data_IF_648469611779
#
_entry.id   IF_648469611779
#
_cell.length_a   1.000
_cell.length_b   1.000
_cell.length_c   1.000
_cell.angle_alpha   90.00
_cell.angle_beta   90.00
_cell.angle_gamma   90.00
#
_symmetry.space_group_name_H-M   'P 1'
#
loop_
_entity.id
_entity.type
_entity.pdbx_description
1 polymer ?
#
# COMPACT_ATOMS: atom_id res chain seq x y z
N UNK A 1 -20.95 4.46 -26.87
CA UNK A 1 -19.78 3.80 -26.03
C UNK A 1 -19.73 4.20 -25.31
N UNK A 2 -18.74 6.07 -25.92
CA UNK A 2 -18.19 6.51 -25.01
C UNK A 2 -18.80 7.02 -23.68
N UNK A 3 -19.77 7.66 -23.70
CA UNK A 3 -20.56 8.42 -22.62
C UNK A 3 -21.26 6.58 -21.49
N UNK A 4 -21.38 5.74 -22.17
CA UNK A 4 -21.68 4.42 -21.63
C UNK A 4 -20.88 4.11 -20.54
N UNK A 5 -19.41 3.76 -21.06
CA UNK A 5 -18.23 3.45 -20.41
C UNK A 5 -17.99 4.83 -19.48
N UNK A 6 -17.85 5.53 -19.91
CA UNK A 6 -17.86 6.79 -18.39
C UNK A 6 -19.13 6.55 -17.66
N UNK A 7 -19.93 6.14 -17.98
CA UNK A 7 -21.22 6.11 -16.47
C UNK A 7 -20.90 5.01 -15.65
N UNK A 8 -20.76 3.54 -16.68
CA UNK A 8 -20.53 2.32 -15.67
C UNK A 8 -19.01 3.07 -14.88
N UNK A 9 -17.35 3.59 -15.47
CA UNK A 9 -16.48 3.66 -14.46
C UNK A 9 -16.51 4.85 -13.09
N UNK A 10 -17.74 5.93 -13.35
CA UNK A 10 -18.35 6.76 -12.47
C UNK A 10 -19.15 5.78 -11.93
N UNK A 11 -20.15 5.25 -12.31
CA UNK A 11 -20.67 4.41 -11.03
C UNK A 11 -19.94 3.58 -10.21
N UNK A 12 -19.30 2.79 -10.88
CA UNK A 12 -18.38 1.84 -9.66
C UNK A 12 -17.74 2.56 -8.87
N UNK A 13 -16.86 3.67 -9.54
CA UNK A 13 -16.20 4.43 -8.13
C UNK A 13 -17.04 4.76 -7.23
N UNK A 14 -18.36 5.59 -7.77
CA UNK A 14 -19.55 6.27 -6.77
C UNK A 14 -19.67 4.96 -5.89
N UNK A 15 -19.89 3.52 -5.92
CA UNK A 15 -19.69 2.53 -5.10
C UNK A 15 -19.31 2.13 -4.28
N UNK A 16 -17.75 2.22 -4.99
CA UNK A 16 -16.08 2.06 -3.81
C UNK A 16 -16.21 3.43 -3.01
N UNK A 17 -16.24 4.41 -3.39
CA UNK A 17 -16.47 5.95 -2.26
C UNK A 17 -17.41 5.88 -1.32
N UNK A 18 -18.73 4.91 -1.60
CA UNK A 18 -19.83 5.04 -0.83
C UNK A 18 -19.52 3.98 0.45
N UNK A 19 -18.82 2.85 -0.47
CA UNK A 19 -18.95 1.44 0.33
C UNK A 19 -20.04 0.80 0.61
N UNK A 20 -20.63 0.94 -0.24
CA UNK A 20 -22.37 0.49 -0.05
C UNK A 20 -22.30 -0.67 -0.97
N UNK A 21 -21.47 -0.91 -1.58
CA UNK A 21 -20.98 -2.54 -2.48
C UNK A 21 -19.57 -2.84 -2.09
N UNK A 22 -19.08 -3.68 -1.68
CA UNK A 22 -18.28 -4.35 -1.36
C UNK A 22 -17.47 -4.06 -3.04
N UNK A 23 -16.02 -3.49 -2.95
CA UNK A 23 -15.28 -2.75 -3.48
C UNK A 23 -14.48 -4.08 -4.92
N UNK A 24 -14.93 -5.59 -4.72
CA UNK A 24 -14.73 -6.39 -5.53
C UNK A 24 -15.75 -6.50 -6.40
N UNK A 25 -16.71 -6.72 -6.18
CA UNK A 25 -18.28 -6.80 -6.68
C UNK A 25 -18.34 -5.60 -7.73
N UNK A 26 -18.09 -4.62 -7.05
CA UNK A 26 -18.21 -3.31 -7.78
C UNK A 26 -17.43 -3.07 -9.20
N UNK A 27 -16.13 -3.53 -9.02
CA UNK A 27 -15.49 -3.70 -10.15
C UNK A 27 -15.52 -5.00 -11.10
N UNK A 28 -16.07 -6.29 -10.72
CA UNK A 28 -16.07 -7.11 -11.45
C UNK A 28 -16.80 -6.78 -12.15
N UNK A 29 -18.59 -6.33 -11.47
CA UNK A 29 -19.84 -6.06 -12.21
C UNK A 29 -19.70 -4.70 -13.80
N UNK A 30 -18.92 -3.69 -12.91
CA UNK A 30 -18.44 -2.96 -14.14
C UNK A 30 -17.60 -3.41 -15.42
N UNK A 31 -16.49 -4.46 -15.12
CA UNK A 31 -15.91 -4.76 -16.26
C UNK A 31 -16.41 -6.12 -16.93
N UNK A 32 -17.46 -7.01 -16.31
CA UNK A 32 -18.45 -7.47 -17.27
C UNK A 32 -19.43 -6.78 -17.91
N UNK A 33 -20.24 -5.82 -17.23
CA UNK A 33 -20.97 -4.92 -18.23
C UNK A 33 -20.46 -4.28 -19.14
N UNK A 34 -19.21 -4.01 -19.12
CA UNK A 34 -18.28 -3.27 -20.59
C UNK A 34 -17.95 -4.51 -20.94
N UNK A 35 -18.13 -5.54 -20.95
CA UNK A 35 -17.57 -6.57 -22.18
C UNK A 35 -18.86 -7.06 -22.74
N UNK A 36 -20.27 -6.87 -21.61
CA UNK A 36 -21.55 -7.37 -22.42
C UNK A 36 -21.85 -6.26 -23.21
N UNK A 37 -21.81 -5.38 -23.40
CA UNK A 37 -22.28 -3.78 -24.22
C UNK A 37 -21.15 -4.18 -25.34
N UNK A 38 -20.45 -4.75 -25.13
CA UNK A 38 -19.12 -4.74 -26.37
C UNK A 38 -18.17 -3.62 -26.52
N UNK A 39 -17.91 -2.78 -25.12
CA UNK A 39 -16.86 -2.09 -25.03
C UNK A 39 -15.31 -2.88 -24.71
N UNK A 40 -15.59 -3.89 -24.64
CA UNK A 40 -14.26 -4.93 -24.77
C UNK A 40 -14.59 -6.14 -24.68
N UNK A 41 -13.48 -7.35 -25.66
CA UNK A 41 -14.13 -8.14 -26.50
C UNK A 41 -13.61 -9.45 -25.51
N UNK A 42 -14.35 -10.09 -25.41
CA UNK A 42 -13.72 -11.47 -25.06
C UNK A 42 -12.13 -12.20 -24.29
N UNK A 43 -11.81 -11.98 -25.81
CA UNK A 43 -10.32 -11.97 -25.95
C UNK A 43 -9.41 -11.33 -25.36
N UNK A 44 -9.85 -9.73 -24.99
CA UNK A 44 -8.98 -8.86 -24.48
C UNK A 44 -9.20 -9.14 -23.17
N UNK A 45 -10.04 -9.70 -22.31
CA UNK A 45 -10.62 -9.55 -21.09
C UNK A 45 -9.71 -10.79 -20.84
N UNK A 46 -9.89 -11.70 -21.53
CA UNK A 46 -8.62 -13.06 -21.36
C UNK A 46 -7.28 -12.69 -21.29
N UNK A 47 -6.80 -11.97 -22.37
CA UNK A 47 -5.34 -11.37 -22.57
C UNK A 47 -5.14 -10.24 -21.20
N UNK A 48 -5.95 -9.44 -20.64
CA UNK A 48 -5.61 -8.70 -19.73
C UNK A 48 -5.49 -9.29 -18.93
N UNK A 49 -6.11 -10.40 -18.24
CA UNK A 49 -6.02 -11.08 -17.06
C UNK A 49 -4.70 -12.18 -16.96
N UNK A 50 -4.34 -12.63 -18.12
CA UNK A 50 -3.57 -13.02 -18.33
C UNK A 50 -1.96 -12.48 -18.40
N UNK A 51 -1.55 -11.21 -18.78
CA UNK A 51 -1.18 -10.46 -18.74
C UNK A 51 -0.53 -10.31 -17.25
N UNK A 52 -1.37 -10.40 -16.35
CA UNK A 52 -1.31 -9.99 -15.10
C UNK A 52 -1.68 -10.90 -14.12
N UNK A 53 -2.13 -12.45 -14.32
CA UNK A 53 -0.97 -13.42 -13.81
C UNK A 53 -0.52 -13.56 -12.55
N UNK A 54 0.91 -12.43 -12.89
CA UNK A 54 2.55 -12.86 -12.20
C UNK A 54 1.82 -11.91 -10.99
N UNK A 55 1.29 -10.66 -11.03
CA UNK A 55 0.66 -9.46 -10.05
C UNK A 55 0.03 -10.30 -8.70
N UNK A 56 -1.08 -10.99 -9.26
CA UNK A 56 -2.16 -12.07 -8.74
C UNK A 56 -1.59 -13.05 -7.88
N UNK A 57 -0.34 -14.02 -8.46
CA UNK A 57 0.03 -15.02 -7.92
C UNK A 57 1.20 -14.53 -6.90
N UNK A 58 1.76 -13.27 -6.96
CA UNK A 58 3.15 -12.79 -6.11
C UNK A 58 2.07 -12.54 -5.27
N UNK A 59 0.99 -11.72 -4.89
CA UNK A 59 0.42 -11.59 -3.66
C UNK A 59 -0.62 -12.68 -3.44
N UNK A 60 -0.88 -13.68 -4.02
CA UNK A 60 -1.34 -14.88 -3.03
C UNK A 60 -0.14 -15.74 -2.36
N UNK A 61 1.02 -16.03 -3.40
CA UNK A 61 2.36 -16.11 -2.52
C UNK A 61 2.68 -15.34 -1.30
N UNK A 62 2.57 -14.51 -1.62
CA UNK A 62 2.59 -13.44 -0.25
C UNK A 62 1.86 -13.29 1.35
N UNK A 63 0.49 -13.35 0.50
CA UNK A 63 -0.48 -13.45 1.63
C UNK A 63 -0.61 -14.74 2.22
N UNK A 64 -0.34 -16.03 2.01
CA UNK A 64 -0.03 -17.13 2.65
C UNK A 64 0.82 -17.20 3.02
N UNK A 65 2.48 -16.68 3.35
CA UNK A 65 3.26 -16.47 4.26
C UNK A 65 2.47 -15.04 4.77
N UNK A 66 2.39 -14.24 4.88
CA UNK A 66 2.07 -13.76 5.96
C UNK A 66 1.14 -13.88 6.59
N UNK A 67 0.21 -14.46 6.42
CA UNK A 67 -0.68 -15.67 7.45
C UNK A 67 -0.18 -16.27 8.79
N UNK A 68 0.98 -17.27 8.02
CA UNK A 68 1.63 -17.98 8.38
C UNK A 68 2.62 -17.09 9.74
N UNK A 69 3.35 -16.25 9.10
CA UNK A 69 4.24 -15.29 10.25
C UNK A 69 2.79 -14.58 11.36
N UNK A 70 1.64 -14.20 10.97
CA UNK A 70 0.84 -13.58 11.46
C UNK A 70 0.12 -14.55 12.97
N UNK A 71 -0.03 -16.35 12.10
CA UNK A 71 -0.18 -17.32 13.40
C UNK A 71 0.33 -17.01 14.40
N UNK A 72 1.49 -17.20 14.13
CA UNK A 72 2.91 -17.09 15.42
C UNK A 72 2.85 -16.04 16.61
N UNK A 73 1.43 -15.41 16.24
CA UNK A 73 1.97 -13.96 17.25
C UNK A 73 2.90 -12.86 17.08
N UNK A 74 3.59 -13.10 16.77
CA UNK A 74 5.32 -12.33 16.07
C UNK A 74 5.04 -10.64 16.42
N UNK A 75 3.80 -10.36 15.85
CA UNK A 75 3.11 -8.77 15.52
C UNK A 75 2.77 -7.96 17.02
N UNK A 76 2.24 -8.87 18.58
CA UNK A 76 1.32 -8.67 18.86
C UNK A 76 2.75 -8.74 19.57
N UNK A 77 3.93 -9.55 19.82
CA UNK A 77 5.15 -9.83 20.48
C UNK A 77 5.90 -8.32 20.45
N UNK A 78 6.30 -8.13 19.38
CA UNK A 78 6.78 -7.00 19.11
C UNK A 78 6.33 -5.51 19.51
N UNK A 79 5.11 -5.57 19.43
CA UNK A 79 4.18 -4.27 20.09
C UNK A 79 4.58 -3.99 21.23
N UNK A 80 4.11 -5.21 21.94
CA UNK A 80 4.75 -5.21 23.39
C UNK A 80 5.79 -5.30 23.72
N UNK A 81 7.07 -5.68 23.37
CA UNK A 81 8.33 -5.56 23.20
C UNK A 81 8.98 -4.53 23.40
N UNK A 82 8.27 -3.59 21.87
CA UNK A 82 8.59 -2.34 21.81
C UNK A 82 8.28 -1.07 22.80
N UNK A 83 6.38 -1.25 23.26
CA UNK A 83 6.35 -0.53 24.69
C UNK A 83 7.14 -0.74 25.92
N UNK A 84 7.47 -2.06 26.07
CA UNK A 84 8.74 -2.70 27.51
C UNK A 84 9.72 -1.76 27.56
N UNK A 85 10.52 -1.56 25.80
CA UNK A 85 11.89 -0.98 25.56
C UNK A 85 11.88 0.47 25.57
N UNK A 86 10.92 0.79 25.44
CA UNK A 86 10.62 2.44 26.02
C UNK A 86 10.22 2.62 27.32
N UNK A 87 9.94 1.73 28.30
CA UNK A 87 9.25 1.29 29.46
C UNK A 87 7.84 2.71 29.68
N UNK A 88 7.18 2.39 28.70
CA UNK A 88 5.71 3.10 28.87
C UNK A 88 5.58 4.72 28.27
N UNK A 89 6.87 5.02 28.05
CA UNK A 89 6.38 6.75 27.65
C UNK A 89 6.11 6.25 25.96
N UNK A 90 5.03 7.23 26.68
CA UNK A 90 3.51 7.39 25.00
C UNK A 90 4.44 7.91 23.49
N UNK A 91 4.97 9.22 24.01
CA UNK A 91 5.88 9.78 22.40
C UNK A 91 6.87 8.83 21.64
N UNK A 92 7.98 8.00 22.82
CA UNK A 92 8.34 7.41 22.74
C UNK A 92 7.73 5.73 21.70
N UNK A 93 6.74 5.17 22.43
CA UNK A 93 5.77 4.52 22.19
C UNK A 93 5.22 4.47 20.87
N UNK A 94 4.69 5.50 20.49
CA UNK A 94 4.16 6.27 18.82
C UNK A 94 5.37 5.79 17.75
N UNK A 95 6.47 6.59 17.97
CA UNK A 95 7.45 6.87 17.48
C UNK A 95 8.31 5.17 16.91
N UNK A 96 7.77 4.31 18.05
CA UNK A 96 8.98 3.12 17.39
C UNK A 96 7.80 2.24 16.97
N UNK A 97 6.67 2.33 17.35
CA UNK A 97 5.35 1.56 16.87
C UNK A 97 5.17 1.95 15.26
N UNK A 98 5.20 3.29 15.28
CA UNK A 98 5.24 3.83 13.67
C UNK A 98 6.31 3.27 12.55
N UNK A 99 7.57 3.33 13.68
CA UNK A 99 8.58 3.07 12.88
C UNK A 99 8.95 0.95 12.33
N UNK A 100 8.61 0.10 13.45
CA UNK A 100 7.86 -0.98 13.33
C UNK A 100 6.67 -1.51 11.81
N UNK A 101 5.77 -0.13 12.21
CA UNK A 101 4.74 -0.71 11.14
C UNK A 101 5.07 -0.46 9.57
N UNK A 102 6.11 0.60 9.77
CA UNK A 102 6.45 1.33 8.28
C UNK A 102 7.79 -0.25 7.76
N UNK A 103 8.65 -0.61 8.80
CA UNK A 103 9.44 -1.30 8.70
C UNK A 103 8.38 -3.06 7.84
N UNK A 104 7.89 -3.24 9.00
CA UNK A 104 6.94 -4.58 8.34
C UNK A 104 6.19 -4.29 7.30
N UNK A 105 5.53 -2.86 6.67
CA UNK A 105 5.06 -2.61 5.42
C UNK A 105 5.50 -2.65 4.44
N UNK A 106 6.73 -2.17 4.29
CA UNK A 106 7.60 -2.41 3.66
C UNK A 106 7.91 -3.49 2.66
N UNK A 107 7.50 -4.75 3.51
CA UNK A 107 7.70 -6.43 3.11
C UNK A 107 6.29 -6.89 3.14
N UNK A 108 5.66 -6.36 3.89
CA UNK A 108 4.22 -7.08 4.04
C UNK A 108 3.07 -5.79 3.34
N UNK A 109 2.14 -5.99 2.87
CA UNK A 109 1.10 -5.24 2.19
C UNK A 109 0.50 -4.25 3.56
N UNK A 110 0.28 -3.13 3.28
CA UNK A 110 0.02 -2.21 3.70
C UNK A 110 -1.21 -2.37 4.86
N UNK A 111 -2.58 -3.03 4.06
CA UNK A 111 -3.50 -3.35 5.31
C UNK A 111 -3.18 -4.43 5.95
N UNK A 112 -2.97 -5.92 5.66
CA UNK A 112 -2.80 -6.69 6.43
C UNK A 112 -1.75 -6.14 7.56
N UNK A 113 -0.52 -5.37 7.47
CA UNK A 113 0.41 -4.79 8.65
C UNK A 113 -0.51 -3.71 9.39
N UNK A 114 -1.49 -2.87 8.76
CA UNK A 114 -2.55 -2.35 10.12
C UNK A 114 -3.56 -3.48 10.49
N UNK A 115 -3.64 -3.94 9.90
CA UNK A 115 -4.74 -5.17 10.77
C UNK A 115 -4.37 -5.90 11.78
N UNK A 116 -3.22 -6.07 12.04
CA UNK A 116 -2.03 -6.72 12.87
C UNK A 116 -1.76 -5.32 13.93
N UNK A 117 -1.53 -4.30 13.76
CA UNK A 117 -0.71 -3.51 14.19
C UNK A 117 -1.79 -2.58 14.85
N UNK A 118 -2.86 -2.11 14.46
CA UNK A 118 -3.32 -1.09 15.44
C UNK A 118 -4.75 -1.56 16.63
N UNK A 119 -4.74 -3.09 16.75
CA UNK A 119 -5.66 -3.19 17.29
C UNK A 119 -4.62 -3.01 18.73
N UNK A 120 -3.66 -3.55 18.68
CA UNK A 120 -2.36 -3.82 19.46
C UNK A 120 -1.90 -1.93 19.97
N UNK A 121 -1.99 -1.25 19.10
CA UNK A 121 -1.36 0.06 19.43
C UNK A 121 -2.84 0.99 20.52
N UNK A 122 -4.19 0.40 19.99
CA UNK A 122 -5.05 0.68 20.41
C UNK A 122 -5.61 0.57 22.03
N UNK A 123 -5.24 -0.89 22.07
CA UNK A 123 -5.06 -1.23 23.64
C UNK A 123 -3.95 -0.81 24.45
N UNK A 124 -2.41 -0.50 23.48
CA UNK A 124 -1.58 0.08 24.43
C UNK A 124 -1.85 1.85 24.90
N UNK A 125 -2.56 2.90 24.16
CA UNK A 125 -2.93 3.39 24.31
C UNK A 125 -4.14 3.61 25.29
N UNK A 126 -4.99 2.78 25.61
CA UNK A 126 -5.88 2.87 26.42
C UNK A 126 -5.13 2.59 27.67
N UNK A 127 -4.88 1.50 27.35
CA UNK A 127 -4.01 1.00 29.52
C UNK A 127 -3.39 2.27 29.65
N UNK A 128 -2.74 3.09 28.67
CA UNK A 128 -2.30 4.47 29.07
C UNK A 128 -2.79 5.61 29.28
N UNK A 129 -4.15 5.15 29.28
CA UNK A 129 -5.76 5.96 29.53
C UNK A 129 -5.23 7.13 28.27
N UNK A 130 -4.28 7.12 27.06
CA UNK A 130 -4.62 8.18 26.22
C UNK A 130 -5.48 8.16 25.46
N UNK A 131 -5.83 9.43 24.07
CA UNK A 131 -6.78 9.25 23.11
C UNK A 131 -5.80 8.57 22.38
N UNK A 132 -6.20 7.29 21.46
CA UNK A 132 -6.16 6.40 20.43
C UNK A 132 -5.79 6.97 18.96
N UNK A 133 -6.28 8.07 18.70
CA UNK A 133 -6.21 8.61 17.83
C UNK A 133 -4.66 9.08 17.41
N UNK A 134 -3.73 9.50 17.88
CA UNK A 134 -2.40 9.78 17.15
C UNK A 134 -1.49 8.48 17.20
N UNK A 135 -1.65 7.60 17.70
CA UNK A 135 -1.52 6.20 17.61
C UNK A 135 -1.72 5.39 16.18
N UNK A 136 -3.19 5.64 16.18
CA UNK A 136 -3.34 4.97 14.80
C UNK A 136 -3.67 5.90 13.36
N UNK A 137 -3.67 6.99 13.43
CA UNK A 137 -3.22 8.02 12.48
C UNK A 137 -1.93 7.36 12.06
N UNK A 138 -1.13 8.10 13.33
CA UNK A 138 0.49 7.45 13.38
C UNK A 138 1.07 6.19 12.10
N UNK A 139 0.42 5.75 12.95
CA UNK A 139 0.67 3.87 12.42
C UNK A 139 0.38 3.90 11.01
N UNK A 140 -1.14 4.38 10.65
CA UNK A 140 -1.59 4.17 9.23
C UNK A 140 -0.73 5.02 7.95
N UNK A 141 -0.47 6.22 8.09
CA UNK A 141 0.54 7.20 7.42
C UNK A 141 1.90 6.46 6.92
N UNK A 142 2.52 5.70 8.70
CA UNK A 142 3.64 5.05 8.14
C UNK A 142 3.50 3.95 7.86
N UNK A 143 2.79 3.25 7.67
CA UNK A 143 2.12 1.77 6.63
C UNK A 143 2.38 1.99 5.38
N UNK A 144 1.45 3.36 4.73
CA UNK A 144 1.42 3.82 3.79
C UNK A 144 3.04 4.40 3.17
N UNK A 145 3.77 5.10 3.94
CA UNK A 145 5.13 5.24 3.80
C UNK A 145 5.99 3.77 3.71
N UNK A 146 5.42 3.23 4.39
CA UNK A 146 6.48 1.92 4.69
C UNK A 146 6.05 0.92 2.83
N UNK A 147 5.25 0.71 2.94
CA UNK A 147 4.80 0.10 1.64
C UNK A 147 5.08 0.61 0.36
N UNK A 148 5.74 2.85 0.23
CA UNK A 148 6.48 2.77 -0.67
C UNK A 148 8.07 2.22 -0.57
N UNK A 149 8.25 1.51 0.20
CA UNK A 149 9.82 1.44 0.12
C UNK A 149 10.30 0.38 -0.76
N UNK A 150 9.34 -0.51 -0.88
CA UNK A 150 9.67 -1.93 -1.89
C UNK A 150 8.88 -2.07 -2.98
N UNK A 151 9.02 -2.90 -4.03
CA UNK A 151 8.20 -2.95 -4.73
C UNK A 151 6.97 -4.27 -4.07
N UNK A 152 7.29 -5.15 -3.68
CA UNK A 152 5.94 -5.56 -2.78
C UNK A 152 5.15 -5.01 -1.21
N UNK A 153 5.32 -3.92 -0.92
CA UNK A 153 5.14 -3.59 0.66
C UNK A 153 3.64 -2.59 0.12
N UNK A 154 3.20 -2.34 -1.32
CA UNK A 154 2.08 -1.73 -1.13
C UNK A 154 1.45 -2.34 -3.07
N UNK A 155 0.39 -2.96 -3.20
CA UNK A 155 -0.49 -3.24 -4.45
C UNK A 155 -0.35 -2.78 -5.38
N UNK A 156 -0.10 -1.13 -5.31
CA UNK A 156 0.06 -0.06 -6.06
C UNK A 156 1.54 -0.15 -6.12
N UNK A 157 2.41 -0.29 -5.60
CA UNK A 157 3.42 -0.50 -6.31
C UNK A 157 3.93 -1.81 -7.13
N UNK A 158 3.20 -3.03 -7.24
CA UNK A 158 3.22 -4.10 -7.93
C UNK A 158 2.88 -3.83 -9.06
N UNK A 159 2.21 -3.18 -9.26
CA UNK A 159 1.54 -2.76 -10.44
C UNK A 159 1.87 -1.87 -11.23
N UNK A 160 2.51 -0.42 -10.82
CA UNK A 160 3.65 -0.24 -11.36
C UNK A 160 5.00 -0.59 -11.96
N UNK A 161 5.35 -1.35 -10.97
CA UNK A 161 6.85 -2.60 -11.64
C UNK A 161 6.38 -2.83 -12.60
N UNK A 162 5.18 -3.88 -12.20
CA UNK A 162 5.01 -4.39 -14.02
C UNK A 162 4.97 -3.96 -15.23
N UNK A 163 4.17 -2.67 -14.84
CA UNK A 163 3.59 -1.93 -16.02
C UNK A 163 5.21 -1.20 -16.93
N UNK A 164 5.76 -1.26 -15.67
CA UNK A 164 6.88 -0.06 -16.17
C UNK A 164 8.32 -0.94 -16.15
N UNK A 165 8.13 -2.50 -15.91
CA UNK A 165 9.27 -3.23 -16.07
C UNK A 165 10.59 -3.31 -14.93
N UNK A 166 9.75 -2.24 -14.21
CA UNK A 166 10.67 -1.92 -12.91
C UNK A 166 11.20 -3.38 -11.75
N UNK A 167 12.82 -3.90 -11.30
CA UNK A 167 12.71 -4.75 -11.00
C UNK A 167 12.44 -4.41 -9.24
N UNK A 168 12.86 -5.15 -8.36
CA UNK A 168 13.03 -4.95 -7.04
C UNK A 168 13.74 -4.54 -6.27
N UNK A 169 15.29 -4.21 -6.51
CA UNK A 169 16.28 -3.61 -6.63
C UNK A 169 16.05 -1.90 -7.32
N UNK A 170 15.55 -1.95 -8.24
CA UNK A 170 15.07 -0.50 -8.60
C UNK A 170 14.37 0.56 -7.91
N UNK A 171 13.19 -0.51 -7.07
CA UNK A 171 12.30 0.25 -6.29
C UNK A 171 12.99 0.55 -4.93
N UNK A 172 13.95 -0.04 -4.96
CA UNK A 172 15.05 -0.26 -2.97
C UNK A 172 15.92 1.04 -3.54
N UNK A 173 15.94 1.24 -4.04
CA UNK A 173 17.06 2.36 -4.66
C UNK A 173 16.62 3.63 -4.90
N UNK A 174 15.37 3.68 -5.58
CA UNK A 174 14.55 4.87 -6.04
C UNK A 174 13.80 5.17 -4.86
N UNK A 175 13.33 4.28 -4.44
CA UNK A 175 11.88 4.50 -3.14
C UNK A 175 11.80 4.71 -1.99
N UNK A 176 13.00 3.37 -1.02
CA UNK A 176 13.12 3.85 -0.17
C UNK A 176 14.01 5.06 0.67
N UNK A 177 15.02 5.92 -0.32
CA UNK A 177 15.25 6.96 0.28
C UNK A 177 14.13 7.88 0.41
N UNK A 178 12.83 8.26 -0.08
CA UNK A 178 12.10 9.44 -0.06
C UNK A 178 11.49 8.72 0.88
N UNK A 179 11.16 6.96 1.27
CA UNK A 179 10.06 6.47 1.99
C UNK A 179 10.84 7.07 3.45
N UNK A 180 12.22 6.61 3.61
CA UNK A 180 12.56 7.03 5.10
C UNK A 180 12.64 8.38 5.34
N UNK A 181 12.62 9.75 4.14
CA UNK A 181 12.80 11.13 4.32
C UNK A 181 11.60 11.20 4.90
N UNK A 182 10.42 10.65 4.33
CA UNK A 182 9.18 10.66 4.63
C UNK A 182 8.57 9.95 5.92
N UNK A 183 9.22 9.39 6.81
CA UNK A 183 9.43 8.93 7.73
C UNK A 183 9.61 10.04 9.26
N UNK A 184 10.83 10.32 8.49
CA UNK A 184 11.58 11.63 9.63
C UNK A 184 10.46 12.71 9.63
N UNK A 185 10.04 12.95 8.45
CA UNK A 185 9.14 14.24 8.33
C UNK A 185 7.78 13.84 9.07
N UNK A 186 7.29 12.80 9.16
CA UNK A 186 6.18 12.20 9.49
C UNK A 186 6.04 12.14 11.35
N UNK A 187 7.22 11.66 11.47
CA UNK A 187 7.79 11.57 12.81
C UNK A 187 7.66 13.21 13.36
N UNK A 188 8.74 14.14 12.81
CA UNK A 188 8.80 15.36 13.04
C UNK A 188 7.51 15.89 13.52
N UNK A 189 6.32 16.26 12.53
CA UNK A 189 5.41 16.63 12.53
C UNK A 189 4.55 16.10 13.83
N UNK A 190 4.37 14.77 13.98
CA UNK A 190 3.87 14.17 15.30
C UNK A 190 4.32 14.73 16.73
N UNK A 191 5.54 14.68 16.65
CA UNK A 191 6.34 15.30 17.88
C UNK A 191 6.09 16.63 18.11
N UNK A 192 5.50 17.81 17.07
CA UNK A 192 5.15 19.11 17.15
C UNK A 192 4.09 18.90 17.54
N UNK A 193 2.71 17.78 16.86
CA UNK A 193 1.69 18.03 17.24
C UNK A 193 1.43 17.54 18.66
N UNK A 194 1.73 16.68 19.16
CA UNK A 194 1.45 15.34 20.06
C UNK A 194 2.47 15.56 21.41
N UNK A 195 3.51 15.82 21.05
CA UNK A 195 4.17 15.67 22.59
C UNK A 195 3.90 16.22 23.55
N UNK A 196 3.51 17.52 23.41
CA UNK A 196 3.62 18.11 24.71
C UNK A 196 2.26 17.14 25.35
N UNK A 197 1.42 16.61 24.59
CA UNK A 197 0.05 16.51 25.59
C UNK A 197 -0.17 15.26 25.78
N UNK A 198 0.90 14.16 25.60
CA UNK A 198 1.24 13.14 25.79
C UNK A 198 1.78 12.92 27.36
N UNK A 199 1.10 13.22 28.79
CA UNK A 199 1.66 13.08 29.97
C UNK A 199 1.08 12.32 30.68
N UNK A 200 2.05 10.90 30.97
CA UNK A 200 0.99 9.51 31.54
C UNK A 200 2.23 9.41 32.86
N UNK A 201 1.20 9.28 34.12
CA UNK A 201 1.59 8.92 35.69
C UNK A 201 2.86 7.70 35.51
N UNK A 202 3.49 7.22 36.52
CA UNK A 202 4.01 6.03 36.28
C UNK A 202 3.65 5.03 36.90
N UNK A 203 2.38 4.91 37.75
CA UNK A 203 1.70 3.61 37.86
C UNK A 203 1.09 3.12 36.13
N UNK A 204 0.95 3.91 35.01
CA UNK A 204 0.19 3.39 34.09
C UNK A 204 1.27 2.86 33.31
N UNK A 205 2.67 3.75 33.50
CA UNK A 205 3.56 2.95 32.14
C UNK A 205 4.24 1.54 33.14
N UNK A 206 4.27 1.71 34.67
CA UNK A 206 4.52 0.31 35.53
C UNK A 206 3.21 -1.10 34.80
N UNK A 207 1.72 -0.70 34.58
CA UNK A 207 1.36 -1.94 33.86
C UNK A 207 1.94 -2.28 32.48
N UNK A 208 1.88 -0.98 31.95
CA UNK A 208 2.65 -1.59 30.33
C UNK A 208 3.74 -2.75 30.39
N UNK A 209 5.24 -2.25 31.63
CA UNK A 209 5.91 -3.54 31.92
C UNK A 209 5.49 -4.93 32.46
N UNK A 210 4.29 -4.73 33.12
CA UNK A 210 3.77 -6.29 33.70
C UNK A 210 3.31 -7.44 32.51
N UNK A 211 2.89 -6.26 31.28
CA UNK A 211 2.68 -7.37 29.93
C UNK A 211 3.44 -8.56 29.51
N UNK A 212 2.94 -9.37 29.88
CA UNK A 212 3.58 -10.83 29.48
C UNK A 212 3.09 -10.84 27.66
N UNK A 213 5.07 -10.20 26.99
CA UNK A 213 5.07 -10.36 25.87
C UNK A 213 4.99 -11.81 25.18
N UNK A 214 5.47 -12.85 26.52
CA UNK A 214 5.95 -14.25 26.20
C UNK A 214 4.64 -14.97 25.74
N UNK A 215 3.28 -14.35 25.93
CA UNK A 215 1.94 -15.41 25.78
C UNK A 215 1.86 -14.98 24.33
N UNK A 216 2.53 -14.21 24.11
CA UNK A 216 1.69 -13.71 22.39
C UNK A 216 2.21 -14.66 21.66
N UNK A 217 3.61 -14.86 21.66
CA UNK A 217 4.08 -16.40 20.84
C UNK A 217 3.04 -17.57 21.15
N UNK A 218 2.97 -17.88 20.05
CA UNK A 218 1.82 -19.09 20.27
C UNK A 218 2.49 -20.10 19.37
N UNK A 219 3.40 -20.18 18.22
CA UNK A 219 4.13 -21.56 18.19
C UNK A 219 6.00 -20.52 17.76
N UNK A 220 6.60 -21.48 18.45
CA UNK A 220 8.07 -20.91 18.55
C UNK A 220 8.94 -21.45 17.11
N UNK A 221 8.21 -22.69 17.16
CA UNK A 221 9.23 -23.27 15.80
C UNK A 221 8.37 -22.94 14.47
N UNK A 222 7.13 -23.07 14.04
CA UNK A 222 6.75 -21.92 13.03
C UNK A 222 7.01 -20.35 12.83
N UNK A 223 7.85 -19.80 13.79
CA UNK A 223 8.03 -18.75 13.50
C UNK A 223 9.39 -18.63 13.29
N UNK A 224 10.27 -19.49 13.20
CA UNK A 224 11.50 -19.95 12.88
C UNK A 224 11.60 -20.08 11.21
N UNK A 225 10.31 -21.34 11.38
CA UNK A 225 10.51 -21.39 9.86
C UNK A 225 10.25 -20.51 9.10
N UNK A 226 9.49 -19.82 9.59
CA UNK A 226 8.48 -18.25 8.62
C UNK A 226 9.46 -17.38 8.53
N UNK A 227 10.48 -17.11 9.01
CA UNK A 227 11.27 -15.99 9.56
C UNK A 227 12.37 -16.57 8.14
N UNK A 228 13.01 -17.80 8.73
CA UNK A 228 14.14 -18.17 7.58
C UNK A 228 13.33 -18.31 6.17
N UNK A 229 12.14 -19.10 5.49
CA UNK A 229 11.80 -18.75 4.43
C UNK A 229 11.13 -17.75 3.81
N UNK A 230 10.82 -16.17 5.05
CA UNK A 230 10.54 -15.42 4.50
C UNK A 230 12.19 -14.29 4.08
N UNK A 231 12.90 -14.69 5.03
CA UNK A 231 14.46 -14.25 4.55
C UNK A 231 14.76 -14.64 3.15
N UNK A 232 14.31 -16.23 2.82
CA UNK A 232 15.26 -16.72 1.49
C UNK A 232 14.17 -16.16 0.11
N UNK A 233 12.89 -15.96 0.41
CA UNK A 233 11.75 -15.70 -0.83
C UNK A 233 12.69 -13.92 -1.01
N UNK A 234 12.89 -12.87 0.44
CA UNK A 234 13.31 -11.18 -0.14
C UNK A 234 14.67 -11.48 -0.45
N UNK A 235 15.78 -12.81 -0.39
CA UNK A 235 16.83 -12.81 -0.81
C UNK A 235 16.70 -13.16 -2.10
N UNK A 236 15.68 -14.27 -2.62
CA UNK A 236 15.45 -14.39 -4.04
C UNK A 236 14.92 -13.08 -5.02
N UNK A 237 14.22 -12.15 -3.95
CA UNK A 237 13.29 -10.82 -4.68
C UNK A 237 14.77 -10.14 -5.51
N UNK A 238 15.79 -9.90 -4.39
CA UNK A 238 17.14 -9.29 -4.76
C UNK A 238 18.01 -9.51 -5.74
N UNK A 239 18.05 -11.07 -6.05
CA UNK A 239 18.77 -11.95 -6.68
C UNK A 239 17.92 -12.20 -7.85
N UNK A 240 16.67 -12.01 -8.21
CA UNK A 240 15.62 -12.03 -9.28
C UNK A 240 16.50 -11.58 -10.51
N UNK A 241 17.04 -9.90 -10.64
CA UNK A 241 17.72 -9.47 -11.89
C UNK A 241 18.80 -10.87 -12.09
N UNK A 242 19.52 -11.49 -11.49
CA UNK A 242 20.64 -12.98 -11.73
C UNK A 242 19.96 -14.46 -12.30
N UNK A 243 18.66 -14.22 -11.58
CA UNK A 243 18.11 -15.89 -12.13
C UNK A 243 16.92 -15.62 -12.52
N UNK A 244 16.43 -15.01 -12.95
CA UNK A 244 15.28 -14.59 -13.65
C UNK A 244 14.41 -15.72 -14.13
N UNK A 245 13.53 -16.28 -12.44
CA UNK A 245 12.35 -16.96 -12.23
C UNK A 245 11.57 -16.38 -12.02
N UNK A 246 10.99 -14.70 -12.49
CA UNK A 246 9.77 -14.26 -11.68
C UNK A 246 9.34 -13.91 -10.34
N UNK A 247 9.08 -12.89 -10.02
CA UNK A 247 8.93 -12.66 -8.37
C UNK A 247 7.91 -13.55 -8.09
N UNK A 248 6.60 -14.06 -8.62
CA UNK A 248 5.51 -14.89 -8.11
C UNK A 248 5.97 -16.05 -8.37
N UNK A 249 6.47 -16.66 -9.12
CA UNK A 249 7.13 -18.11 -8.56
C UNK A 249 8.03 -18.47 -7.60
N UNK A 250 9.10 -17.69 -6.75
CA UNK A 250 9.36 -16.99 -5.96
C UNK A 250 8.98 -16.96 -4.75
N UNK A 251 7.93 -16.52 -4.79
CA UNK A 251 6.88 -15.59 -3.27
C UNK A 251 6.35 -17.39 -3.49
N UNK A 252 5.43 -18.13 -4.27
CA UNK A 252 4.66 -19.18 -4.47
C UNK A 252 5.55 -20.35 -4.05
N UNK A 253 6.58 -20.43 -4.23
CA UNK A 253 8.04 -21.83 -4.22
C UNK A 253 7.44 -21.55 -1.87
N UNK A 254 8.34 -20.13 -1.97
CA UNK A 254 8.38 -20.11 -1.12
C UNK A 254 6.94 -20.17 0.06
N UNK A 255 5.91 -19.70 -0.13
CA UNK A 255 4.19 -20.14 0.94
C UNK A 255 4.29 -21.57 0.62
N UNK A 256 4.48 -22.34 -0.47
CA UNK A 256 4.12 -23.93 -0.05
C UNK A 256 5.25 -24.77 0.13
N UNK A 257 6.41 -24.15 0.41
CA UNK A 257 7.63 -24.80 1.72
C UNK A 257 7.48 -24.24 3.02
N UNK A 258 6.48 -23.33 2.86
CA UNK A 258 6.12 -22.93 4.38
C UNK A 258 4.91 -23.44 4.88
N UNK A 259 4.13 -23.76 3.73
CA UNK A 259 2.61 -24.51 4.39
C UNK A 259 3.02 -25.80 4.36
N UNK A 260 3.96 -26.70 3.94
CA UNK A 260 3.89 -27.75 4.01
C UNK A 260 4.92 -27.94 5.64
N UNK A 261 6.14 -27.17 5.78
CA UNK A 261 6.57 -27.19 6.91
C UNK A 261 5.67 -27.13 8.26
N UNK A 262 5.19 -26.02 7.78
CA UNK A 262 3.64 -25.74 8.87
C UNK A 262 3.05 -26.95 9.02
N UNK A 263 2.62 -27.69 8.30
CA UNK A 263 2.00 -28.63 7.98
C UNK A 263 0.64 -28.84 7.82
N UNK A 264 0.00 -27.36 7.48
CA UNK A 264 -0.65 -27.05 6.93
C UNK A 264 -1.82 -27.31 5.71
N UNK A 265 -3.11 -27.72 5.62
CA UNK A 265 -3.92 -28.14 4.66
C UNK A 265 -4.03 -26.86 3.76
N UNK A 266 -3.94 -27.25 2.50
CA UNK A 266 -4.25 -26.24 1.42
C UNK A 266 -5.47 -25.67 1.75
N UNK A 267 -6.61 -26.07 2.29
CA UNK A 267 -7.56 -25.58 2.53
C UNK A 267 -7.92 -24.39 3.41
N UNK A 268 -6.69 -24.51 4.25
CA UNK A 268 -6.47 -23.54 5.52
C UNK A 268 -5.85 -22.42 4.97
N UNK A 269 -5.04 -22.52 4.18
CA UNK A 269 -3.98 -21.75 3.74
C UNK A 269 -4.87 -21.05 2.36
N UNK A 270 -5.66 -21.58 1.82
CA UNK A 270 -6.89 -20.65 0.89
C UNK A 270 -7.89 -20.03 1.27
N UNK A 271 -8.36 -20.55 2.72
CA UNK A 271 -9.20 -19.62 3.68
C UNK A 271 -8.57 -18.11 4.07
N UNK A 272 -7.23 -17.97 4.25
CA UNK A 272 -6.35 -17.10 4.78
C UNK A 272 -6.17 -15.63 3.18
N UNK A 273 -6.05 -16.40 1.96
CA UNK A 273 -6.44 -15.40 1.09
C UNK A 273 -7.28 -14.33 0.67
N UNK A 274 -7.21 -13.29 0.38
CA UNK A 274 -7.67 -12.15 0.64
C UNK A 274 -8.12 -12.22 -0.61
N UNK A 275 -9.52 -13.13 -1.26
CA UNK A 275 -9.88 -13.31 -2.38
C UNK A 275 -10.71 -12.22 -3.40
N UNK A 276 -11.47 -11.03 -1.83
CA UNK A 276 -11.90 -10.29 -2.22
C UNK A 276 -11.21 -8.96 -3.09
N UNK A 277 -9.58 -8.87 -2.64
CA UNK A 277 -8.53 -7.98 -3.50
C UNK A 277 -8.14 -8.54 -4.62
N UNK A 278 -8.17 -9.89 -4.92
CA UNK A 278 -7.74 -10.21 -5.84
C UNK A 278 -9.01 -10.24 -7.56
N UNK A 279 -9.93 -10.56 -6.55
CA UNK A 279 -11.19 -10.54 -7.68
C UNK A 279 -11.25 -8.75 -7.64
N UNK A 280 -11.29 -7.81 -7.00
CA UNK A 280 -10.87 -6.23 -7.26
C UNK A 280 -10.26 -6.24 -8.46
N UNK A 281 -9.14 -6.45 -8.27
CA UNK A 281 -8.22 -6.08 -9.43
C UNK A 281 -7.99 -6.70 -10.25
N UNK A 282 -8.95 -8.20 -10.70
CA UNK A 282 -9.20 -8.46 -11.86
C UNK A 282 -10.29 -7.84 -12.38
N UNK A 283 -11.26 -7.19 -11.85
CA UNK A 283 -12.54 -6.34 -12.19
C UNK A 283 -11.76 -4.86 -12.29
N UNK A 284 -10.95 -4.28 -11.87
CA UNK A 284 -10.45 -3.16 -11.83
C UNK A 284 -9.44 -3.11 -13.37
N UNK A 285 -8.52 -3.99 -13.80
CA UNK A 285 -7.79 -4.31 -15.06
C UNK A 285 -9.15 -4.40 -16.07
N UNK A 286 -10.32 -4.89 -16.02
CA UNK A 286 -11.05 -5.07 -17.16
C UNK A 286 -11.66 -4.19 -17.23
N UNK A 287 -12.12 -3.09 -16.27
CA UNK A 287 -12.50 -1.77 -16.65
C UNK A 287 -11.23 -0.45 -17.16
N UNK A 288 -10.35 -0.82 -16.63
CA UNK A 288 -9.15 -0.09 -17.12
C UNK A 288 -9.42 -0.34 -18.82
N UNK A 289 -8.84 -1.26 -18.66
CA UNK A 289 -8.83 -2.30 -20.87
C UNK A 289 -10.34 -1.44 -21.40
N UNK A 290 -11.29 -1.36 -20.63
CA UNK A 290 -12.75 -0.86 -21.25
C UNK A 290 -12.53 1.01 -21.64
N UNK A 291 -11.66 1.77 -20.81
CA UNK A 291 -11.28 3.12 -20.62
C UNK A 291 -10.09 3.24 -21.51
N UNK A 292 -9.82 2.07 -21.52
CA UNK A 292 -8.05 2.09 -23.01
C UNK A 292 -9.21 2.18 -24.09
N UNK A 293 -10.06 1.34 -24.60
CA UNK A 293 -10.21 1.20 -25.19
C UNK A 293 -11.36 2.32 -26.29
N UNK A 294 -12.01 2.69 -25.09
CA UNK A 294 -12.33 4.31 -25.71
C UNK A 294 -11.92 5.43 -25.60
N UNK A 295 -10.29 5.08 -25.54
CA UNK A 295 -9.37 6.26 -26.08
C UNK A 295 -9.08 7.16 -24.58
N UNK A 296 -9.95 7.25 -23.91
CA UNK A 296 -10.35 8.47 -22.43
C UNK A 296 -8.61 8.35 -22.10
N UNK A 297 -7.86 7.23 -22.01
CA UNK A 297 -6.09 7.31 -21.09
C UNK A 297 -5.40 8.17 -22.29
N UNK A 298 -5.71 7.69 -23.56
CA UNK A 298 -5.33 8.51 -24.57
C UNK A 298 -5.25 9.98 -24.43
N UNK A 299 -6.51 10.89 -24.22
CA UNK A 299 -6.61 12.06 -24.55
C UNK A 299 -6.55 12.49 -23.05
N UNK A 300 -6.20 11.60 -22.04
CA UNK A 300 -5.77 12.52 -20.73
C UNK A 300 -4.33 12.68 -21.04
N UNK A 301 -3.51 11.75 -21.27
CA UNK A 301 -1.92 11.20 -21.82
C UNK A 301 -1.37 12.64 -22.65
N UNK A 302 -2.52 13.07 -23.61
CA UNK A 302 -1.88 14.04 -24.91
C UNK A 302 -1.86 14.80 -24.29
N UNK A 303 -3.10 15.44 -23.38
CA UNK A 303 -3.37 16.58 -23.05
C UNK A 303 -2.07 16.63 -21.44
N UNK A 304 -1.81 15.87 -20.80
CA UNK A 304 -0.73 16.49 -20.43
C UNK A 304 0.32 16.40 -20.68
N UNK A 305 1.13 16.00 -22.01
CA UNK A 305 1.90 16.44 -22.99
C UNK A 305 1.55 17.93 -23.18
N UNK A 306 0.75 18.05 -24.16
CA UNK A 306 0.00 19.65 -24.47
C UNK A 306 0.29 20.37 -23.01
N UNK A 307 -0.48 20.54 -21.95
CA UNK A 307 0.08 21.08 -20.73
C UNK A 307 1.58 21.68 -20.06
N UNK A 308 2.37 20.41 -20.42
CA UNK A 308 3.55 20.29 -20.08
C UNK A 308 4.88 21.12 -21.33
N UNK A 309 3.92 21.77 -22.31
CA UNK A 309 4.69 22.02 -23.69
C UNK A 309 5.42 21.14 -24.17
N UNK A 310 5.59 19.72 -23.72
CA UNK A 310 6.99 18.53 -23.81
C UNK A 310 7.80 19.20 -22.94
N UNK A 311 7.89 19.60 -21.77
CA UNK A 311 9.09 19.78 -21.10
C UNK A 311 9.27 18.66 -19.99
N UNK A 312 10.45 17.76 -20.09
CA UNK A 312 10.16 16.56 -19.05
C UNK A 312 9.89 16.76 -17.81
N UNK A 313 10.53 17.56 -16.86
CA UNK A 313 10.56 17.94 -15.67
C UNK A 313 9.11 18.39 -15.42
N UNK A 314 8.41 18.94 -16.02
CA UNK A 314 6.70 19.32 -15.96
C UNK A 314 5.72 18.13 -16.25
N UNK A 315 5.69 17.47 -17.02
CA UNK A 315 5.74 15.86 -16.96
C UNK A 315 5.77 14.93 -15.80
N UNK A 316 6.86 15.18 -15.24
CA UNK A 316 6.84 14.41 -14.47
C UNK A 316 6.83 14.84 -12.99
N UNK A 317 6.57 15.81 -12.84
CA UNK A 317 5.94 16.47 -11.25
C UNK A 317 4.41 16.48 -11.77
N UNK A 318 4.14 16.89 -12.45
CA UNK A 318 2.69 16.90 -12.88
C UNK A 318 2.01 15.35 -12.90
N UNK A 319 2.40 14.67 -13.24
CA UNK A 319 2.25 13.23 -12.93
C UNK A 319 2.53 12.92 -11.36
N UNK A 320 3.37 13.13 -10.78
CA UNK A 320 3.31 12.99 -9.16
C UNK A 320 1.76 13.59 -8.28
N UNK A 321 1.98 14.89 -8.81
CA UNK A 321 0.84 15.71 -7.70
C UNK A 321 -0.66 15.74 -8.46
N UNK A 322 -0.86 15.35 -10.18
CA UNK A 322 -1.90 14.78 -10.20
C UNK A 322 -2.23 13.43 -9.69
N UNK A 323 -1.91 12.54 -9.97
CA UNK A 323 -1.68 11.18 -9.33
C UNK A 323 -1.83 11.42 -7.98
N UNK A 324 -1.06 11.80 -6.99
CA UNK A 324 -1.69 12.28 -5.64
C UNK A 324 -3.36 12.62 -5.37
N UNK A 325 -3.68 13.71 -6.34
CA UNK A 325 -4.89 14.56 -5.87
C UNK A 325 -6.13 12.81 -6.22
N UNK A 326 -5.22 12.49 -7.76
CA UNK A 326 -6.55 11.08 -8.16
C UNK A 326 -6.39 9.92 -7.02
N UNK A 327 -5.33 9.59 -6.36
CA UNK A 327 -5.39 8.57 -5.70
C UNK A 327 -6.05 9.25 -4.35
N UNK A 328 -6.27 10.50 -3.64
CA UNK A 328 -7.01 10.38 -2.94
C UNK A 328 -8.74 10.28 -2.87
N UNK A 329 -9.11 10.80 -4.08
CA UNK A 329 -10.88 10.63 -4.75
C UNK A 329 -10.93 9.11 -4.56
N UNK A 330 -10.26 7.88 -5.40
CA UNK A 330 -10.29 6.58 -6.05
C UNK A 330 -9.78 5.98 -5.77
N UNK A 331 -8.69 5.75 -4.72
CA UNK A 331 -7.85 5.46 -4.27
C UNK A 331 -6.48 4.86 -4.83
N UNK A 332 -5.13 4.54 -3.95
CA UNK A 332 -4.11 4.26 -4.89
C UNK A 332 -3.83 3.25 -5.63
N UNK A 333 -4.66 2.30 -5.98
CA UNK A 333 -4.39 0.74 -6.81
C UNK A 333 -4.99 0.89 -7.74
N UNK A 334 -6.18 1.81 -8.10
CA UNK A 334 -7.08 2.43 -9.11
C UNK A 334 -6.20 3.53 -10.02
N UNK A 335 -5.77 4.14 -9.14
CA UNK A 335 -5.19 5.29 -9.55
C UNK A 335 -3.81 5.28 -10.63
N UNK A 336 -3.01 4.05 -9.54
CA UNK A 336 -1.66 3.71 -10.52
C UNK A 336 -1.94 2.67 -11.59
N UNK A 337 -3.16 1.91 -11.30
CA UNK A 337 -3.14 1.29 -12.75
C UNK A 337 -3.85 1.93 -14.11
N UNK A 338 -4.11 3.13 -13.81
CA UNK A 338 -4.92 4.04 -14.60
C UNK A 338 -3.25 4.84 -15.45
N UNK A 339 -2.74 5.30 -14.08
CA UNK A 339 -1.69 6.47 -14.27
C UNK A 339 -0.53 5.34 -15.04
N UNK A 340 -0.35 4.56 -14.94
CA UNK A 340 0.43 3.42 -15.74
C UNK A 340 0.12 3.39 -17.34
N UNK A 341 -0.98 3.63 -17.56
CA UNK A 341 -1.37 3.51 -18.99
C UNK A 341 -1.49 4.93 -19.64
N UNK A 342 -1.37 5.97 -19.02
CA UNK A 342 -1.14 7.18 -19.18
C UNK A 342 0.53 7.36 -19.55
N UNK A 343 1.14 6.88 -18.49
CA UNK A 343 2.81 6.89 -18.18
C UNK A 343 3.28 6.42 -20.41
N UNK A 344 2.73 5.25 -20.13
CA UNK A 344 3.04 4.36 -21.30
C UNK A 344 2.47 5.29 -22.61
N UNK A 345 1.49 5.80 -22.81
CA UNK A 345 1.27 7.09 -23.99
C UNK A 345 2.11 8.28 -24.12
N UNK A 346 2.73 8.66 -22.64
CA UNK A 346 3.74 9.79 -22.62
C UNK A 346 5.30 9.36 -23.07
N UNK A 347 5.43 8.22 -22.68
CA UNK A 347 6.98 7.90 -22.69
C UNK A 347 7.54 7.90 -24.27
N UNK A 348 6.86 7.60 -25.05
CA UNK A 348 7.81 7.83 -26.45
C UNK A 348 7.89 9.41 -26.88
N UNK A 349 7.24 10.20 -26.14
CA UNK A 349 7.13 11.70 -26.17
C UNK A 349 8.45 12.15 -25.65
N UNK A 350 9.16 11.17 -24.67
CA UNK A 350 10.05 11.90 -24.15
C UNK A 350 11.60 10.40 -24.36
N UNK A 351 11.26 9.81 -25.69
CA UNK A 351 12.56 8.43 -26.42
C UNK A 351 13.59 9.80 -26.14
N UNK A 352 14.59 9.06 -25.50
CA UNK A 352 15.79 9.57 -25.82
C UNK A 352 16.33 10.30 -24.60
N UNK A 353 15.13 11.03 -23.53
CA UNK A 353 15.44 11.53 -22.05
C UNK A 353 16.45 10.77 -21.11
N UNK A 354 17.46 11.04 -21.00
CA UNK A 354 18.00 10.55 -19.58
C UNK A 354 16.76 10.46 -18.37
N UNK A 355 16.70 9.31 -17.94
CA UNK A 355 16.04 9.59 -16.95
C UNK A 355 14.46 9.01 -17.09
N UNK A 356 13.92 9.03 -17.78
CA UNK A 356 12.69 8.42 -18.69
C UNK A 356 11.73 8.06 -17.79
N UNK A 357 12.43 6.67 -16.71
CA UNK A 357 12.05 5.89 -15.69
C UNK A 357 11.65 7.16 -14.16
N UNK A 358 11.74 8.49 -14.52
CA UNK A 358 11.25 9.05 -13.72
C UNK A 358 10.10 9.34 -13.05
N UNK A 359 9.44 9.35 -14.63
CA UNK A 359 7.44 9.37 -14.57
C UNK A 359 7.44 8.22 -13.87
N UNK A 360 7.90 6.65 -14.09
CA UNK A 360 7.11 5.66 -12.97
C UNK A 360 7.54 5.70 -11.33
N UNK A 361 8.50 6.73 -11.38
CA UNK A 361 9.21 7.43 -9.28
C UNK A 361 7.61 7.90 -9.20
N UNK A 362 7.97 9.01 -10.09
CA UNK A 362 6.62 10.39 -10.27
C UNK A 362 5.13 9.25 -9.35
N UNK A 363 5.20 8.37 -10.61
CA UNK A 363 3.68 7.76 -10.35
C UNK A 363 3.46 6.58 -8.75
N UNK A 364 4.84 6.32 -8.59
CA UNK A 364 4.91 5.57 -6.93
C UNK A 364 5.01 6.25 -5.99
N UNK A 365 5.06 7.40 -6.45
CA UNK A 365 5.40 9.01 -5.01
C UNK A 365 4.07 9.58 -5.22
N UNK A 366 3.54 9.83 -5.73
CA UNK A 366 2.53 10.35 -6.22
C UNK A 366 1.19 9.26 -5.62
N UNK A 367 1.15 7.78 -6.28
CA UNK A 367 0.25 7.26 -5.69
C UNK A 367 0.09 6.70 -4.09
N UNK A 368 1.49 6.48 -3.53
CA UNK A 368 1.50 6.16 -2.15
C UNK A 368 1.18 7.32 -1.36
N UNK A 369 2.34 8.05 -1.46
CA UNK A 369 2.01 9.28 -0.44
C UNK A 369 0.51 10.23 -0.75
N UNK A 370 0.24 10.31 -1.75
CA UNK A 370 -1.03 10.93 -1.81
C UNK A 370 -2.69 10.10 -1.01
N UNK A 371 -2.46 8.60 -1.31
CA UNK A 371 -3.32 7.78 -0.16
C UNK A 371 -3.12 8.37 1.18
N UNK A 372 -2.04 9.18 1.44
CA UNK A 372 -2.45 9.25 3.08
C UNK A 372 -3.21 10.77 2.81
N UNK A 373 -3.46 11.64 2.08
CA UNK A 373 -4.23 12.50 1.84
C UNK A 373 -5.57 12.78 2.74
N UNK A 374 -6.55 11.32 1.96
CA UNK A 374 -7.77 11.41 2.30
C UNK A 374 -8.03 10.10 3.28
N UNK A 375 -9.01 9.81 3.63
CA UNK A 375 -9.93 8.31 4.11
C UNK A 375 -9.75 7.56 3.69
N UNK A 376 -10.17 8.03 2.20
CA UNK A 376 -10.40 7.44 1.05
C UNK A 376 -9.23 6.90 -0.03
N UNK A 377 -8.00 7.40 -0.11
CA UNK A 377 -7.18 7.60 -0.94
C UNK A 377 -6.39 6.05 -0.73
N UNK A 378 -6.62 5.38 0.16
CA UNK A 378 -5.70 3.95 0.59
C UNK A 378 -7.18 2.53 1.65
N UNK A 379 -7.35 1.78 1.22
CA UNK A 379 -7.84 0.87 1.72
C UNK A 379 -7.26 0.42 3.38
N UNK A 380 -6.17 1.06 3.31
CA UNK A 380 -5.36 0.65 4.85
C UNK A 380 -6.15 2.06 5.92
N UNK A 381 -6.05 2.92 5.11
CA UNK A 381 -7.02 4.06 5.98
C UNK A 381 -8.49 3.71 6.04
N UNK A 382 -9.31 3.17 5.62
CA UNK A 382 -10.60 2.10 5.80
C UNK A 382 -10.23 1.54 7.19
N UNK A 383 -9.60 0.58 6.82
CA UNK A 383 -9.52 -0.55 7.80
C UNK A 383 -9.01 0.01 9.43
N UNK A 384 -7.99 0.83 9.04
CA UNK A 384 -7.18 1.47 10.39
C UNK A 384 -8.87 1.85 11.00
N UNK A 385 -9.38 2.96 10.77
CA UNK A 385 -10.51 3.33 10.91
C UNK A 385 -11.27 2.97 11.10
N UNK A 386 -11.80 1.72 10.69
CA UNK A 386 -12.87 1.04 10.94
C UNK A 386 -12.52 -0.01 12.43
N UNK A 387 -11.39 -0.58 12.83
CA UNK A 387 -10.57 -0.87 13.69
C UNK A 387 -10.61 0.13 15.01
N UNK A 388 -10.44 1.33 14.72
CA UNK A 388 -10.40 2.39 15.65
C UNK A 388 -11.88 2.82 16.29
N UNK A 389 -13.29 2.40 15.39
CA UNK A 389 -14.19 2.57 15.45
C UNK A 389 -14.98 1.65 16.47
N UNK A 390 -14.76 0.32 16.20
CA UNK A 390 -14.94 -0.66 16.87
C UNK A 390 -13.99 -0.98 18.11
N UNK A 391 -13.04 -0.36 18.55
CA UNK A 391 -12.58 -0.11 19.58
C UNK A 391 -13.28 1.49 20.50
N UNK A 392 -14.35 2.15 19.84
CA UNK A 392 -15.09 3.09 20.61
C UNK A 392 -13.96 4.54 20.51
N UNK A 393 -13.34 4.65 19.23
CA UNK A 393 -12.31 5.60 19.06
C UNK A 393 -12.89 5.89 17.69
N UNK A 394 -14.05 7.09 17.48
CA UNK A 394 -14.30 7.67 16.17
C UNK A 394 -13.79 8.73 15.20
N UNK A 395 -12.78 8.46 14.28
CA UNK A 395 -11.98 9.39 13.52
C UNK A 395 -12.90 9.48 12.47
N UNK A 396 -12.99 10.95 12.31
CA UNK A 396 -14.19 11.25 11.41
C UNK A 396 -13.21 11.86 9.81
N UNK A 397 -13.59 12.04 8.80
CA UNK A 397 -13.17 12.47 7.45
C UNK A 397 -12.62 13.29 7.66
N UNK A 398 -12.74 14.66 8.15
CA UNK A 398 -12.28 15.77 8.39
C UNK A 398 -11.41 15.67 9.27
N UNK A 399 -10.84 15.17 10.43
CA UNK A 399 -9.98 14.93 11.41
C UNK A 399 -8.76 14.23 10.66
N UNK A 400 -9.24 12.50 9.76
CA UNK A 400 -8.12 12.74 8.94
C UNK A 400 -7.59 13.50 7.86
N UNK A 401 -8.34 13.89 7.03
CA UNK A 401 -7.74 15.01 5.69
C UNK A 401 -6.86 15.96 6.47
N UNK A 402 -7.27 16.65 7.81
CA UNK A 402 -6.81 17.52 8.18
C UNK A 402 -5.10 17.26 8.55
N UNK A 403 -4.74 15.99 9.03
CA UNK A 403 -3.73 15.32 9.75
C UNK A 403 -2.76 14.68 8.30
N UNK A 404 -3.84 14.05 7.63
CA UNK A 404 -3.55 13.45 6.72
C UNK A 404 -3.13 14.20 5.35
N UNK A 405 -3.44 15.34 5.27
CA UNK A 405 -3.16 16.52 4.27
C UNK A 405 -2.28 17.12 4.46
N UNK A 406 -1.86 17.48 5.73
CA UNK A 406 -0.33 17.55 5.84
C UNK A 406 0.64 17.00 5.79
N UNK A 407 0.68 15.74 6.07
CA UNK A 407 1.75 15.16 6.08
C UNK A 407 1.77 14.53 4.30
N UNK A 408 0.76 14.53 3.85
CA UNK A 408 0.68 14.06 2.66
C UNK A 408 1.22 15.40 1.43
N UNK A 409 1.41 16.53 1.78
CA UNK A 409 1.83 17.63 1.43
C UNK A 409 3.16 17.63 1.74
N UNK A 410 3.25 17.38 2.70
CA UNK A 410 4.72 17.35 3.33
C UNK A 410 5.90 16.57 2.80
N UNK A 411 5.52 15.34 2.34
CA UNK A 411 5.98 14.10 1.78
C UNK A 411 6.28 14.52 0.23
N UNK A 412 5.06 14.81 -0.29
CA UNK A 412 5.10 15.17 -1.96
C UNK A 412 5.83 16.07 -2.51
N UNK A 413 6.14 17.13 -0.84
CA UNK A 413 7.16 18.18 -1.47
C UNK A 413 8.15 17.48 -1.50
N UNK A 414 8.66 16.95 -0.47
CA UNK A 414 10.43 15.65 -0.34
C UNK A 414 10.63 15.29 -1.33
N UNK A 415 9.36 14.46 -1.91
CA UNK A 415 9.33 13.39 -3.25
C UNK A 415 9.99 14.23 -4.26
N UNK A 416 9.24 15.54 -4.88
CA UNK A 416 9.17 16.56 -5.62
C UNK A 416 10.78 16.99 -5.60
N UNK A 417 11.06 17.52 -4.25
CA UNK A 417 13.11 18.07 -4.24
C UNK A 417 13.75 16.87 -4.62
N UNK A 418 13.53 15.37 -4.04
CA UNK A 418 14.07 14.26 -4.61
C UNK A 418 14.27 13.85 -5.93
N UNK A 419 13.02 13.96 -6.46
CA UNK A 419 12.90 13.51 -8.08
C UNK A 419 13.70 14.68 -8.66
N UNK A 420 14.01 16.24 -8.78
CA UNK A 420 14.45 17.14 -8.86
C UNK A 420 16.32 17.15 -8.92
N UNK A 421 16.71 16.68 -8.21
CA UNK A 421 18.23 16.76 -7.57
C UNK A 421 18.54 15.16 -8.05
N UNK A 422 17.80 14.53 -8.31
CA UNK A 422 18.44 12.86 -8.74
C UNK A 422 17.78 13.01 -10.07
N UNK A 423 16.53 13.13 -11.14
CA UNK A 423 16.35 12.76 -12.43
C UNK A 423 16.41 13.87 -13.55
N UNK A 424 16.42 14.84 -12.96
CA UNK A 424 16.04 16.46 -13.34
C UNK A 424 16.75 17.58 -13.51
#
# INVERSE_FOLDING_TARGET
MLYVGILIFIAVFYCIITEKIPSAWATMAGGLLMTMIGIINQEEVLETVYNRLEILFLLVGMMMIVLLVSETGVFQWFAIKVAQLVRGEPFKLIILLACVTALCSAFLDNVTTILLMAPVSILLAKQLKLDPFPFVITEVMSANIGGLATLIGDPTQLIIGAEGKLTFNEFLVNTAPVAILSMISLLATVYFMYAKNMKVSNELKAKIMELDSSRSLKDMKLLKQSIVIFSLVIIGFILNNFVDKGLAMIALSGAVCLSLLAKKSPKEMFEGVEWETLFFFIGLFMMIKGIENLEIIKFIGDKMITITEGHFGGAVLSTMWISALFTSVIGNVANAATFSKIINIMTPSFAGVAGVKALWWALSFGSCLGGNLSLLGSATNVVAVGAADKAGCKINFVQFLKFGGIIAIENLIIASVYIYFRYL
#
